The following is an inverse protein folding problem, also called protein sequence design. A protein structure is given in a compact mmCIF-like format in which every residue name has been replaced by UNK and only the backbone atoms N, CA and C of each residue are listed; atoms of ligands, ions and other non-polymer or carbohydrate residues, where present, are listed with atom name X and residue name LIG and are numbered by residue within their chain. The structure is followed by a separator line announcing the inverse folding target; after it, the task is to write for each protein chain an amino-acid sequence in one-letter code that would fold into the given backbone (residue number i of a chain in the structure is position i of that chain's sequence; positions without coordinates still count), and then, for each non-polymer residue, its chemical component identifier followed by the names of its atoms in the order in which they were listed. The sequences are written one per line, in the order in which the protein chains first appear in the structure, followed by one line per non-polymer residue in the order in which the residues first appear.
data_IF_214170900288
#
_entry.id   IF_214170900288
#
_cell.length_a   1.000
_cell.length_b   1.000
_cell.length_c   1.000
_cell.angle_alpha   90.00
_cell.angle_beta   90.00
_cell.angle_gamma   90.00
#
_symmetry.space_group_name_H-M   'P 1'
#
loop_
_entity.id
_entity.type
_entity.pdbx_description
1 polymer ?
#
# COMPACT_ATOMS: atom_id res chain seq x y z
N UNK A 1 -4.84 -6.00 21.32
CA UNK A 1 -4.68 -5.38 19.52
C UNK A 1 -3.39 -6.33 19.12
N UNK A 2 -3.98 -7.07 18.23
CA UNK A 2 -2.52 -8.01 17.74
C UNK A 2 -3.08 -8.15 15.84
N UNK A 3 -2.82 -7.21 15.08
CA UNK A 3 -2.39 -7.75 13.61
C UNK A 3 -0.76 -8.40 14.38
N UNK A 4 -0.74 -9.46 13.42
CA UNK A 4 0.60 -10.17 13.78
C UNK A 4 1.41 -10.30 12.02
N UNK A 5 2.69 -10.09 11.65
CA UNK A 5 3.69 -10.24 10.89
C UNK A 5 4.18 -10.47 11.68
N UNK A 6 4.57 -11.98 11.14
CA UNK A 6 5.21 -13.20 11.88
C UNK A 6 6.08 -14.03 10.87
N UNK A 7 7.47 -14.28 11.26
CA UNK A 7 8.16 -15.50 11.02
C UNK A 7 8.65 -16.32 12.14
N UNK A 8 8.45 -17.74 12.07
CA UNK A 8 8.25 -19.00 12.77
C UNK A 8 9.02 -19.25 14.19
N UNK A 9 8.60 -19.71 15.06
CA UNK A 9 9.21 -20.64 16.38
C UNK A 9 9.71 -21.84 15.86
N UNK A 10 10.11 -22.08 17.53
CA UNK A 10 9.73 -23.16 18.17
C UNK A 10 9.39 -23.14 19.94
N UNK A 11 8.48 -23.87 20.58
CA UNK A 11 8.01 -24.54 21.65
C UNK A 11 8.76 -24.61 23.16
N UNK A 12 7.53 -24.65 23.91
CA UNK A 12 7.74 -25.83 25.45
C UNK A 12 6.41 -25.38 25.72
N UNK A 13 5.62 -26.86 26.56
CA UNK A 13 5.12 -27.02 27.01
C UNK A 13 4.89 -27.06 28.44
N UNK A 14 2.92 -26.63 29.22
CA UNK A 14 1.72 -26.72 29.87
C UNK A 14 2.53 -27.09 31.78
N UNK A 15 2.07 -27.83 32.53
CA UNK A 15 0.98 -26.68 34.01
C UNK A 15 0.93 -27.54 35.19
N UNK A 16 -0.34 -27.38 35.95
CA UNK A 16 -1.75 -26.65 36.16
C UNK A 16 -2.01 -26.27 37.84
N UNK A 17 -2.68 -25.56 37.90
CA UNK A 17 -3.69 -26.11 39.12
C UNK A 17 -4.27 -24.70 39.88
N UNK A 18 -5.36 -24.14 40.41
CA UNK A 18 -7.15 -24.87 40.74
C UNK A 18 -8.09 -23.50 41.68
N UNK A 19 -9.34 -24.37 42.01
CA UNK A 19 -9.96 -23.66 42.72
C UNK A 19 -10.57 -22.75 42.91
N UNK A 20 -12.29 -22.78 42.75
CA UNK A 20 -12.96 -21.91 42.60
C UNK A 20 -13.92 -22.48 44.70
N UNK A 21 -14.57 -21.60 45.54
CA UNK A 21 -16.05 -21.90 45.41
C UNK A 21 -17.11 -20.72 45.91
N UNK A 22 -18.47 -21.16 45.11
CA UNK A 22 -19.69 -20.80 46.01
C UNK A 22 -20.77 -19.44 46.12
N UNK A 23 -21.96 -19.51 45.62
CA UNK A 23 -23.20 -19.53 46.67
C UNK A 23 -24.21 -18.94 45.06
N UNK A 24 -24.81 -19.69 45.09
CA UNK A 24 -26.36 -20.19 45.23
C UNK A 24 -27.51 -19.08 45.53
N UNK A 25 -28.77 -18.78 44.04
CA UNK A 25 -29.64 -19.65 44.57
C UNK A 25 -30.72 -19.19 43.44
N UNK A 26 -31.88 -19.42 43.30
CA UNK A 26 -32.35 -20.94 43.03
C UNK A 26 -33.61 -20.16 41.91
N UNK A 27 -34.36 -21.60 40.98
CA UNK A 27 -35.51 -21.08 40.47
C UNK A 27 -36.13 -22.58 39.76
N UNK A 28 -36.76 -23.60 40.41
CA UNK A 28 -36.92 -24.56 39.33
C UNK A 28 -38.09 -24.11 38.90
N UNK A 29 -39.09 -25.02 37.31
CA UNK A 29 -39.13 -26.38 37.90
C UNK A 29 -39.49 -27.36 36.49
N UNK A 30 -39.18 -28.64 36.41
CA UNK A 30 -39.69 -29.33 35.83
C UNK A 30 -40.09 -29.78 34.32
N UNK A 31 -40.16 -30.98 33.41
CA UNK A 31 -39.82 -32.27 33.73
C UNK A 31 -40.54 -32.83 32.14
N UNK A 32 -39.62 -34.30 32.07
CA UNK A 32 -39.92 -34.89 31.71
C UNK A 32 -39.95 -35.62 30.09
N UNK A 33 -38.94 -36.73 29.01
CA UNK A 33 -38.58 -37.93 30.05
C UNK A 33 -38.29 -38.70 28.90
N UNK A 34 -37.26 -39.35 28.14
CA UNK A 34 -36.70 -40.18 27.86
C UNK A 34 -37.00 -41.06 26.01
N UNK A 35 -36.78 -41.82 25.72
CA UNK A 35 -34.90 -42.23 25.67
C UNK A 35 -34.01 -42.41 25.03
N UNK A 36 -32.73 -42.83 24.58
CA UNK A 36 -31.79 -43.21 23.79
C UNK A 36 -31.64 -44.62 23.74
N UNK A 37 -31.02 -45.75 22.99
CA UNK A 37 -30.58 -46.61 23.00
C UNK A 37 -28.85 -46.54 22.78
N UNK A 38 -28.13 -47.20 23.44
CA UNK A 38 -26.27 -47.69 23.39
C UNK A 38 -26.40 -48.92 22.58
N UNK A 39 -25.25 -48.89 22.14
CA UNK A 39 -24.51 -50.06 22.11
C UNK A 39 -23.00 -49.81 20.76
N UNK A 40 -21.69 -49.62 21.49
CA UNK A 40 -20.89 -50.10 21.56
C UNK A 40 -19.77 -50.22 20.27
N UNK A 41 -18.41 -50.74 21.19
CA UNK A 41 -16.94 -50.42 20.38
C UNK A 41 -16.45 -51.85 19.40
N UNK A 42 -16.32 -51.31 18.43
CA UNK A 42 -15.33 -52.13 17.39
C UNK A 42 -13.85 -52.14 17.58
N UNK A 43 -13.15 -52.87 18.21
CA UNK A 43 -11.82 -53.07 18.18
C UNK A 43 -11.37 -54.20 16.79
N UNK A 44 -10.52 -53.46 16.22
CA UNK A 44 -9.67 -54.58 15.79
C UNK A 44 -8.47 -54.27 15.15
N UNK A 45 -7.54 -55.40 15.47
CA UNK A 45 -6.08 -55.31 15.40
C UNK A 45 -5.34 -55.35 14.58
N UNK A 46 -3.98 -55.27 14.67
CA UNK A 46 -3.36 -55.10 13.89
C UNK A 46 -2.56 -55.90 12.78
N UNK A 47 -1.98 -54.96 11.54
CA UNK A 47 -1.52 -56.22 10.60
C UNK A 47 -0.24 -55.59 9.83
N UNK A 48 0.86 -56.46 10.18
CA UNK A 48 2.19 -55.96 9.51
C UNK A 48 2.40 -56.79 8.30
N UNK A 49 3.10 -55.95 7.35
CA UNK A 49 3.53 -56.52 5.93
C UNK A 49 5.16 -55.82 5.46
N UNK A 50 6.29 -56.63 5.22
CA UNK A 50 7.09 -56.09 5.00
C UNK A 50 8.21 -55.82 4.08
N UNK A 51 9.35 -55.12 4.54
CA UNK A 51 10.72 -54.17 3.72
C UNK A 51 11.12 -54.50 2.23
N UNK A 52 10.88 -53.67 1.31
CA UNK A 52 12.55 -53.55 0.17
C UNK A 52 11.62 -52.13 -0.23
N UNK A 53 13.10 -51.32 -0.75
CA UNK A 53 14.21 -51.57 -1.50
C UNK A 53 15.05 -50.42 -0.92
N UNK A 54 16.40 -50.37 -1.28
CA UNK A 54 17.16 -49.68 -0.26
C UNK A 54 17.73 -48.01 -1.49
N UNK A 55 18.29 -46.98 -0.55
CA UNK A 55 18.13 -45.96 -0.70
C UNK A 55 19.50 -45.84 -1.94
N UNK A 56 19.89 -45.47 -2.91
CA UNK A 56 20.86 -45.14 -3.80
C UNK A 56 21.26 -43.59 -3.80
N UNK A 57 22.28 -43.35 -3.00
CA UNK A 57 22.85 -41.45 -3.21
C UNK A 57 24.09 -41.77 -4.22
N UNK A 58 23.09 -41.13 -5.07
CA UNK A 58 24.00 -39.94 -6.33
C UNK A 58 24.47 -38.65 -6.39
N UNK A 59 25.37 -38.39 -6.02
CA UNK A 59 26.46 -37.02 -5.98
C UNK A 59 26.54 -36.20 -6.92
N UNK A 60 26.14 -35.18 -7.31
CA UNK A 60 26.30 -34.83 -8.00
C UNK A 60 27.84 -34.42 -8.95
N UNK A 61 27.95 -34.35 -10.55
CA UNK A 61 28.99 -34.71 -11.37
C UNK A 61 28.69 -33.07 -12.40
N UNK A 62 29.62 -32.59 -12.74
CA UNK A 62 29.59 -31.20 -13.45
C UNK A 62 29.98 -31.59 -15.00
N UNK A 63 28.61 -30.81 -15.51
CA UNK A 63 29.16 -30.28 -17.23
C UNK A 63 29.27 -28.85 -17.41
N UNK A 64 30.47 -28.63 -17.82
CA UNK A 64 31.30 -27.47 -18.29
C UNK A 64 31.18 -28.63 -19.84
N UNK A 65 30.41 -27.51 -20.90
CA UNK A 65 30.76 -27.64 -21.77
C UNK A 65 31.32 -26.40 -22.83
N UNK A 66 32.19 -26.03 -23.25
CA UNK A 66 32.65 -25.03 -23.80
C UNK A 66 31.89 -24.82 -25.18
N UNK A 67 31.28 -23.43 -25.86
CA UNK A 67 30.56 -23.51 -26.62
C UNK A 67 31.17 -23.50 -28.49
N UNK A 68 30.93 -24.11 -29.25
CA UNK A 68 31.53 -24.25 -31.11
C UNK A 68 31.71 -22.80 -31.21
N UNK A 69 32.64 -22.49 -32.29
CA UNK A 69 32.57 -21.15 -32.60
C UNK A 69 32.19 -21.27 -34.34
N UNK A 70 31.25 -21.41 -34.39
CA UNK A 70 30.67 -21.03 -35.84
C UNK A 70 28.98 -20.95 -36.22
N UNK A 71 28.48 -19.59 -35.68
CA UNK A 71 27.11 -19.72 -35.96
C UNK A 71 27.05 -17.55 -36.41
N UNK A 72 27.25 -16.93 -37.30
CA UNK A 72 27.22 -15.69 -37.41
C UNK A 72 25.80 -14.85 -36.57
N UNK A 73 25.84 -15.16 -35.73
CA UNK A 73 24.90 -14.52 -35.56
C UNK A 73 24.34 -12.74 -36.21
N UNK A 74 23.67 -12.56 -37.18
CA UNK A 74 23.00 -11.47 -37.77
C UNK A 74 22.08 -11.09 -36.65
N UNK A 75 22.74 -10.28 -35.61
CA UNK A 75 22.00 -9.70 -34.64
C UNK A 75 20.36 -8.65 -35.39
N UNK A 76 19.41 -8.92 -35.30
CA UNK A 76 18.03 -8.14 -35.85
C UNK A 76 19.06 -6.65 -35.22
N UNK A 77 18.95 -5.42 -35.93
CA UNK A 77 19.65 -4.06 -35.58
C UNK A 77 18.68 -3.13 -34.82
N UNK A 78 18.82 -3.08 -33.97
CA UNK A 78 17.92 -2.44 -33.07
C UNK A 78 17.14 -1.47 -33.81
N UNK A 79 15.38 -1.60 -33.46
CA UNK A 79 14.91 -0.75 -33.83
C UNK A 79 15.62 1.14 -33.65
N UNK A 80 15.79 1.81 -34.91
CA UNK A 80 16.11 3.22 -34.69
C UNK A 80 15.56 3.98 -33.58
N UNK A 81 16.08 4.63 -32.88
CA UNK A 81 15.83 5.57 -31.34
C UNK A 81 14.20 6.17 -31.87
N UNK A 82 12.80 6.53 -31.10
CA UNK A 82 11.98 6.84 -31.73
C UNK A 82 12.77 8.24 -32.03
N UNK A 83 12.18 8.83 -33.33
CA UNK A 83 12.77 9.69 -33.36
C UNK A 83 12.73 11.18 -32.62
N UNK A 84 14.28 11.85 -32.43
CA UNK A 84 14.49 12.62 -31.46
C UNK A 84 13.30 13.47 -31.55
N UNK A 85 12.65 13.74 -30.20
CA UNK A 85 12.67 14.56 -29.34
C UNK A 85 11.33 15.36 -29.53
N UNK A 86 10.19 15.60 -28.49
CA UNK A 86 9.59 17.19 -27.91
C UNK A 86 10.39 17.94 -27.10
N UNK A 87 11.89 17.30 -27.09
CA UNK A 87 12.70 18.34 -26.31
C UNK A 87 13.39 19.58 -26.54
N UNK A 88 13.08 19.94 -27.62
CA UNK A 88 13.33 21.14 -28.77
C UNK A 88 12.32 22.04 -28.63
N UNK A 89 11.05 21.81 -28.59
CA UNK A 89 10.09 22.71 -28.63
C UNK A 89 9.44 23.00 -27.30
N UNK A 90 9.85 22.56 -26.31
CA UNK A 90 9.91 23.11 -24.57
C UNK A 90 10.63 23.86 -24.08
N UNK A 91 12.39 23.53 -24.70
CA UNK A 91 13.02 24.67 -24.32
C UNK A 91 12.98 26.07 -24.19
N UNK A 92 11.75 26.70 -24.15
CA UNK A 92 11.42 27.98 -23.77
C UNK A 92 10.04 27.77 -22.79
N UNK A 93 9.30 26.97 -22.39
CA UNK A 93 8.43 27.10 -22.34
C UNK A 93 8.17 26.51 -20.35
N UNK A 94 9.52 26.25 -20.20
CA UNK A 94 9.69 25.54 -18.91
C UNK A 94 10.97 25.87 -18.58
N UNK A 95 11.60 26.03 -17.38
CA UNK A 95 10.87 25.91 -15.78
C UNK A 95 9.36 27.60 -16.01
N UNK A 96 8.53 27.67 -15.78
CA UNK A 96 7.18 28.46 -15.47
C UNK A 96 6.56 28.36 -14.25
N UNK A 97 6.19 29.54 -13.53
CA UNK A 97 5.29 29.69 -12.46
C UNK A 97 3.93 28.71 -12.82
N UNK A 98 3.18 28.45 -12.50
CA UNK A 98 2.27 27.63 -11.92
C UNK A 98 0.47 28.54 -12.15
N UNK A 99 -0.24 28.75 -12.87
CA UNK A 99 -0.94 28.95 -13.00
C UNK A 99 -2.35 28.73 -12.60
N UNK A 100 -2.59 27.48 -12.35
CA UNK A 100 -4.09 27.21 -11.59
C UNK A 100 -3.73 25.90 -10.29
N UNK A 101 -4.85 25.77 -9.50
CA UNK A 101 -4.56 24.70 -8.94
C UNK A 101 -4.34 23.31 -9.26
N UNK A 102 -4.44 23.04 -10.78
CA UNK A 102 -4.00 21.43 -10.82
C UNK A 102 -2.48 21.90 -11.38
N UNK A 103 -1.94 22.68 -12.22
CA UNK A 103 -0.55 23.25 -12.64
C UNK A 103 0.50 23.20 -10.84
N UNK A 104 -0.30 23.13 -9.75
CA UNK A 104 0.11 23.70 -8.31
C UNK A 104 0.33 22.07 -8.08
N UNK A 105 -1.14 21.35 -8.06
CA UNK A 105 -0.99 20.16 -7.61
C UNK A 105 0.20 19.16 -7.91
N UNK A 106 0.36 19.11 -9.49
CA UNK A 106 1.18 18.71 -10.18
C UNK A 106 2.50 19.22 -9.76
N UNK A 107 2.66 20.24 -9.59
CA UNK A 107 4.17 21.02 -9.30
C UNK A 107 4.82 20.61 -7.69
N UNK A 108 3.64 20.48 -6.77
CA UNK A 108 3.69 19.94 -5.84
C UNK A 108 4.03 18.52 -5.25
N UNK A 109 3.13 17.49 -5.97
CA UNK A 109 3.18 16.31 -6.17
C UNK A 109 4.78 15.70 -6.83
N UNK A 110 5.13 16.66 -7.66
CA UNK A 110 6.68 15.90 -8.18
C UNK A 110 7.79 16.98 -6.99
N UNK A 111 7.61 17.57 -5.98
CA UNK A 111 8.24 17.61 -4.59
C UNK A 111 7.88 16.81 -3.81
N UNK A 112 7.33 15.86 -4.25
CA UNK A 112 6.92 14.87 -2.70
C UNK A 112 6.34 16.16 -1.50
N UNK A 113 5.51 16.81 -1.73
CA UNK A 113 4.67 17.21 -1.34
C UNK A 113 3.51 16.97 -1.60
N UNK A 114 2.94 15.78 -1.28
CA UNK A 114 1.19 15.62 -2.13
C UNK A 114 0.30 16.34 -1.55
N UNK A 115 -0.31 17.02 -2.45
CA UNK A 115 -1.45 17.35 -2.14
C UNK A 115 -2.72 16.16 -2.20
N UNK A 116 -2.40 15.13 -1.79
CA UNK A 116 -3.54 14.22 -2.18
C UNK A 116 -3.59 13.27 -3.58
N UNK A 117 -4.49 13.40 -3.65
CA UNK A 117 -5.02 12.59 -5.34
C UNK A 117 -5.49 14.05 -5.80
N UNK A 118 -4.94 13.99 -7.13
CA UNK A 118 -4.73 15.11 -8.35
C UNK A 118 -6.31 15.09 -8.76
N UNK A 119 -6.74 16.15 -8.10
CA UNK A 119 -7.98 16.75 -8.92
C UNK A 119 -8.14 17.97 -9.96
N UNK A 120 -7.66 19.10 -9.75
CA UNK A 120 -7.61 20.95 -9.95
C UNK A 120 -8.38 21.25 -8.91
N UNK A 121 -8.56 20.88 -7.79
CA UNK A 121 -8.99 21.51 -6.70
C UNK A 121 -8.54 22.39 -5.40
N UNK A 122 -8.79 23.19 -4.64
CA UNK A 122 -8.05 23.91 -3.83
C UNK A 122 -8.32 22.67 -2.24
N UNK A 123 -8.76 21.41 -2.24
CA UNK A 123 -8.92 20.79 -1.24
C UNK A 123 -8.18 21.04 0.32
N UNK A 124 -8.21 20.63 1.18
CA UNK A 124 -7.71 20.97 2.49
C UNK A 124 -6.06 20.26 2.32
N UNK A 125 -6.22 19.17 1.96
CA UNK A 125 -5.32 18.29 1.43
C UNK A 125 -4.13 19.18 0.62
N UNK A 126 -4.72 19.53 -0.59
CA UNK A 126 -3.95 20.63 -1.25
C UNK A 126 -2.88 21.90 -0.62
N UNK A 127 -3.85 22.59 0.38
CA UNK A 127 -4.11 23.52 0.98
C UNK A 127 -2.91 23.50 2.02
N UNK A 128 -2.72 22.43 2.71
CA UNK A 128 -1.96 21.51 3.46
C UNK A 128 -0.59 21.38 2.93
N UNK A 129 -0.57 20.75 1.95
CA UNK A 129 0.71 21.17 1.12
C UNK A 129 1.47 21.92 0.50
N UNK A 130 0.80 23.15 0.10
CA UNK A 130 1.08 24.33 0.16
C UNK A 130 1.47 25.14 1.01
N UNK A 131 1.00 24.89 2.08
CA UNK A 131 1.40 25.49 3.58
C UNK A 131 2.96 24.87 3.57
N UNK A 132 3.32 23.24 3.47
CA UNK A 132 4.51 22.80 4.16
C UNK A 132 5.81 23.20 2.89
N UNK A 133 5.13 23.43 1.41
CA UNK A 133 5.76 24.37 0.57
C UNK A 133 6.17 26.17 0.80
N UNK A 134 5.52 26.76 1.10
CA UNK A 134 5.69 28.37 1.52
C UNK A 134 6.14 28.09 2.57
N UNK A 135 6.45 27.29 3.64
CA UNK A 135 7.14 26.91 5.07
C UNK A 135 8.35 27.13 4.39
N UNK A 136 8.45 26.01 3.77
CA UNK A 136 9.50 25.25 3.17
C UNK A 136 10.99 26.71 1.69
N UNK A 137 9.79 27.20 1.56
CA UNK A 137 10.56 28.32 0.82
C UNK A 137 10.65 29.95 1.69
N UNK A 138 10.48 29.82 2.78
CA UNK A 138 10.29 31.47 3.77
C UNK A 138 9.23 32.15 2.94
N UNK A 139 8.16 31.77 2.63
CA UNK A 139 6.64 32.22 2.36
C UNK A 139 6.00 32.56 3.53
N UNK A 140 4.63 33.19 3.54
CA UNK A 140 3.87 32.82 4.62
C UNK A 140 2.92 31.45 4.30
N UNK A 141 2.95 30.98 5.35
CA UNK A 141 1.86 29.58 5.04
C UNK A 141 0.51 29.78 5.24
N UNK A 142 -0.39 30.66 4.11
CA UNK A 142 -1.35 30.90 4.08
C UNK A 142 -2.16 29.86 3.53
N UNK A 143 -1.75 28.69 2.54
CA UNK A 143 -2.49 27.71 1.83
C UNK A 143 -3.09 28.15 1.02
N UNK A 144 -2.82 29.52 0.22
CA UNK A 144 -3.45 29.68 -0.53
C UNK A 144 -2.75 30.40 -1.89
N UNK A 145 -3.11 29.90 -3.17
CA UNK A 145 -1.84 29.98 -4.54
C UNK A 145 -1.58 31.49 -4.73
N UNK A 146 -1.19 32.60 -3.58
CA UNK A 146 -0.82 33.91 -4.10
C UNK A 146 0.23 34.37 -4.77
N UNK A 147 0.15 35.57 -5.01
CA UNK A 147 1.12 36.06 -5.92
C UNK A 147 2.80 35.17 -5.89
N UNK A 148 3.14 35.44 -5.20
CA UNK A 148 4.25 35.28 -4.45
C UNK A 148 4.66 33.76 -4.52
N UNK A 149 3.33 32.77 -4.08
CA UNK A 149 3.54 31.47 -4.32
C UNK A 149 3.57 30.96 -5.80
N UNK A 150 2.76 31.79 -6.61
CA UNK A 150 2.54 31.33 -7.90
C UNK A 150 4.21 31.44 -8.24
N UNK A 151 4.91 32.73 -7.89
CA UNK A 151 6.36 33.01 -8.95
C UNK A 151 7.26 31.99 -8.35
N UNK A 152 7.17 30.88 -6.72
CA UNK A 152 7.76 30.53 -6.70
C UNK A 152 7.61 29.02 -6.72
N UNK A 153 6.38 28.70 -7.02
CA UNK A 153 6.02 26.79 -7.51
C UNK A 153 6.04 27.12 -8.68
N UNK A 154 7.31 26.58 -9.20
CA UNK A 154 7.15 26.39 -10.80
C UNK A 154 6.70 24.54 -11.24
N UNK A 155 6.71 25.13 -12.54
CA UNK A 155 6.09 23.86 -13.33
C UNK A 155 8.03 23.83 -14.21
N UNK A 156 8.60 22.62 -13.89
CA UNK A 156 9.62 22.26 -14.61
C UNK A 156 9.54 21.21 -15.88
N UNK A 157 8.26 20.99 -16.28
CA UNK A 157 7.93 20.09 -17.21
C UNK A 157 6.60 19.81 -17.68
N UNK A 158 6.46 19.37 -19.16
CA UNK A 158 4.96 19.77 -19.33
C UNK A 158 3.70 19.24 -18.19
N UNK A 159 2.83 19.62 -18.26
CA UNK A 159 1.84 18.92 -17.13
C UNK A 159 1.26 18.01 -17.44
N UNK A 160 1.15 17.35 -18.36
CA UNK A 160 0.73 16.29 -19.17
C UNK A 160 1.36 15.46 -19.80
N UNK A 161 1.03 13.74 -19.85
CA UNK A 161 1.98 12.57 -20.60
C UNK A 161 0.69 11.78 -21.08
N UNK A 162 1.11 11.11 -22.18
CA UNK A 162 0.24 10.32 -23.05
C UNK A 162 0.73 8.99 -22.52
N UNK A 163 -0.07 8.30 -21.63
CA UNK A 163 0.18 6.92 -21.71
C UNK A 163 -0.47 6.01 -22.87
N UNK A 164 0.12 4.91 -23.42
CA UNK A 164 -0.40 3.88 -24.39
C UNK A 164 -0.97 3.04 -23.63
N UNK A 165 -2.44 2.43 -23.20
CA UNK A 165 -2.55 1.34 -22.65
C UNK A 165 -1.60 -0.12 -23.45
N UNK A 166 -1.32 -0.68 -23.18
CA UNK A 166 -0.47 -2.09 -22.90
C UNK A 166 -1.52 -3.18 -23.10
N UNK A 167 -1.26 -4.34 -24.11
CA UNK A 167 -1.73 -5.46 -23.63
C UNK A 167 -1.59 -6.21 -22.40
N UNK A 168 -0.28 -5.91 -22.14
CA UNK A 168 -0.09 -6.35 -20.34
C UNK A 168 -0.68 -5.86 -19.48
N UNK A 169 -0.96 -3.97 -19.33
CA UNK A 169 -1.87 -3.26 -18.43
C UNK A 169 -3.37 -4.27 -18.65
N UNK A 170 -3.83 -4.35 -19.68
CA UNK A 170 -5.30 -5.26 -19.24
C UNK A 170 -5.21 -6.34 -19.29
N UNK A 171 -4.13 -7.36 -19.39
CA UNK A 171 -4.40 -8.80 -19.07
C UNK A 171 -3.59 -8.94 -17.33
N UNK A 172 -3.77 -7.85 -16.90
CA UNK A 172 -3.20 -7.61 -15.15
C UNK A 172 -4.28 -7.31 -14.60
N UNK A 173 -5.22 -6.53 -15.04
CA UNK A 173 -6.56 -6.13 -14.52
C UNK A 173 -7.34 -7.35 -14.09
N UNK A 174 -7.49 -7.47 -12.68
CA UNK A 174 -7.94 -8.73 -11.44
C UNK A 174 -9.48 -7.87 -10.81
N UNK A 175 -10.65 -8.43 -11.23
CA UNK A 175 -11.71 -8.17 -10.68
C UNK A 175 -11.81 -8.77 -9.62
N UNK A 176 -11.90 -8.22 -8.19
CA UNK A 176 -11.42 -8.35 -6.68
C UNK A 176 -12.82 -9.08 -6.14
N UNK A 177 -12.37 -9.86 -5.48
CA UNK A 177 -13.32 -10.92 -4.41
C UNK A 177 -14.08 -10.12 -3.68
N UNK A 178 -15.29 -10.18 -3.24
CA UNK A 178 -15.80 -9.32 -2.37
C UNK A 178 -15.76 -9.56 -0.58
N UNK A 179 -15.16 -10.94 -0.75
CA UNK A 179 -14.74 -11.57 0.28
C UNK A 179 -13.51 -11.84 0.67
N UNK A 180 -13.03 -11.87 2.14
CA UNK A 180 -11.73 -12.30 2.69
C UNK A 180 -11.18 -13.67 2.26
N UNK A 181 -12.25 -14.58 2.07
CA UNK A 181 -11.82 -15.87 1.43
C UNK A 181 -11.35 -15.86 0.41
N UNK A 182 -11.96 -15.00 -0.18
CA UNK A 182 -11.98 -15.22 -2.39
C UNK A 182 -10.60 -14.38 -2.10
N UNK A 183 -10.52 -13.32 -1.41
CA UNK A 183 -9.10 -12.33 -2.11
C UNK A 183 -7.85 -13.12 -1.63
N UNK A 184 -8.31 -13.86 -0.34
CA UNK A 184 -6.75 -15.21 -0.20
C UNK A 184 -6.95 -16.43 -1.00
N UNK A 185 -7.54 -15.95 -2.17
CA UNK A 185 -7.31 -17.36 -3.50
C UNK A 185 -7.26 -16.57 -4.54
N UNK A 186 -7.02 -15.63 -4.79
CA UNK A 186 -6.52 -14.53 -5.59
C UNK A 186 -4.74 -15.10 -5.68
N UNK A 187 -3.68 -14.79 -7.08
CA UNK A 187 -3.09 -14.44 -6.94
C UNK A 187 -1.62 -13.07 -6.32
N UNK A 188 -3.05 -12.20 -6.71
CA UNK A 188 -2.21 -10.46 -6.27
C UNK A 188 -4.04 -9.79 -6.05
N UNK A 189 -3.50 -8.86 -5.30
CA UNK A 189 -5.20 -7.95 -5.78
C UNK A 189 -4.41 -6.83 -6.62
N UNK A 190 -4.49 -7.22 -7.52
CA UNK A 190 -4.54 -6.05 -9.00
C UNK A 190 -5.36 -5.15 -8.73
N UNK A 191 -5.04 -4.21 -9.78
CA UNK A 191 -6.25 -3.04 -10.22
C UNK A 191 -7.43 -3.81 -10.75
N UNK A 192 -8.48 -3.16 -10.08
CA UNK A 192 -9.77 -3.54 -10.74
C UNK A 192 -10.13 -2.88 -12.41
N UNK A 193 -9.44 -2.36 -12.44
CA UNK A 193 -10.33 -1.29 -14.68
C UNK A 193 -8.45 -0.55 -14.31
N UNK A 194 -8.80 -0.28 -15.99
CA UNK A 194 -7.84 0.64 -16.35
C UNK A 194 -7.04 1.90 -15.96
N UNK A 195 -9.09 2.29 -15.63
CA UNK A 195 -8.96 3.88 -14.99
C UNK A 195 -8.51 3.86 -13.55
N UNK A 196 -8.67 2.68 -12.51
CA UNK A 196 -7.96 2.77 -11.59
C UNK A 196 -6.16 2.62 -11.49
N UNK A 197 -5.80 1.69 -12.18
CA UNK A 197 -4.75 1.47 -12.58
C UNK A 197 -3.63 2.73 -13.26
N UNK A 198 -4.56 3.82 -14.15
CA UNK A 198 -3.72 5.13 -14.11
C UNK A 198 -3.91 6.03 -14.08
N UNK A 199 -5.06 6.09 -13.17
CA UNK A 199 -5.64 6.75 -11.80
C UNK A 199 -4.45 7.32 -10.57
N UNK A 200 -4.16 5.78 -10.35
CA UNK A 200 -2.98 5.30 -9.37
C UNK A 200 -1.94 5.74 -9.77
N UNK A 201 -1.15 5.33 -11.11
CA UNK A 201 0.50 5.62 -11.29
C UNK A 201 0.25 7.44 -11.84
N UNK A 202 -0.56 8.26 -11.93
CA UNK A 202 -0.70 9.74 -11.96
C UNK A 202 -1.20 10.10 -11.06
N UNK A 203 -1.26 9.38 -10.11
CA UNK A 203 -1.57 9.75 -8.12
C UNK A 203 -2.51 11.03 -8.40
N UNK A 204 -3.43 10.56 -9.34
CA UNK A 204 -4.43 11.66 -9.61
C UNK A 204 -6.49 10.85 -9.15
N UNK A 205 -7.52 11.45 -8.95
CA UNK A 205 -8.15 11.06 -9.17
C UNK A 205 -9.22 10.40 -10.66
N UNK A 206 -9.99 9.31 -10.29
CA UNK A 206 -10.20 8.99 -11.42
C UNK A 206 -11.23 9.79 -12.44
N UNK A 207 -12.10 10.36 -11.69
CA UNK A 207 -12.94 11.48 -12.07
C UNK A 207 -12.03 12.47 -12.98
N UNK A 208 -10.95 13.13 -12.82
CA UNK A 208 -9.93 13.81 -13.57
C UNK A 208 -9.44 13.03 -14.84
N UNK A 209 -9.58 12.17 -14.40
CA UNK A 209 -8.29 10.77 -15.22
C UNK A 209 -9.62 10.86 -16.59
N UNK A 210 -11.12 10.90 -16.20
CA UNK A 210 -11.76 10.72 -17.29
C UNK A 210 -12.23 12.02 -17.84
N UNK A 211 -12.44 13.49 -17.34
CA UNK A 211 -12.64 14.28 -17.64
C UNK A 211 -11.10 14.76 -18.72
N UNK A 212 -10.32 14.60 -18.33
CA UNK A 212 -9.35 14.94 -19.28
C UNK A 212 -9.33 14.28 -20.45
N UNK A 213 -9.86 12.65 -20.34
CA UNK A 213 -10.29 12.10 -21.33
C UNK A 213 -11.77 11.65 -21.94
N UNK A 214 -12.86 13.31 -22.48
CA UNK A 214 -13.84 12.49 -22.23
C UNK A 214 -14.85 11.80 -23.39
N UNK A 215 -13.66 11.31 -24.70
CA UNK A 215 -13.78 10.79 -26.24
C UNK A 215 -13.77 9.22 -25.57
N UNK A 216 -13.10 8.86 -24.17
CA UNK A 216 -12.68 7.12 -23.84
C UNK A 216 -13.95 6.50 -23.35
N UNK A 217 -14.06 5.84 -24.21
CA UNK A 217 -15.30 4.45 -23.48
C UNK A 217 -14.45 3.61 -22.52
N UNK A 218 -14.71 3.74 -21.09
CA UNK A 218 -13.75 3.20 -20.20
C UNK A 218 -14.12 1.76 -20.40
N UNK A 219 -15.36 1.39 -20.48
CA UNK A 219 -15.55 -0.01 -20.01
C UNK A 219 -15.24 -1.04 -21.40
N UNK A 220 -14.72 -0.37 -22.09
CA UNK A 220 -13.75 -1.24 -23.45
C UNK A 220 -12.43 -0.23 -24.03
N UNK A 221 -11.70 -0.15 -22.92
CA UNK A 221 -10.40 0.45 -23.55
C UNK A 221 -9.23 -0.53 -24.37
N UNK A 222 -9.54 -0.62 -25.76
CA UNK A 222 -8.00 -1.61 -26.49
C UNK A 222 -6.64 -1.40 -26.42
N UNK A 223 -6.06 -2.30 -26.44
CA UNK A 223 -4.54 -1.54 -26.40
C UNK A 223 -4.35 -0.64 -27.53
N UNK A 224 -3.09 -0.23 -27.11
CA UNK A 224 -2.34 1.01 -27.63
C UNK A 224 -3.72 2.46 -28.44
N UNK A 225 -4.57 2.33 -27.13
CA UNK A 225 -5.64 3.79 -26.82
C UNK A 225 -5.00 4.42 -25.87
N UNK A 226 -4.23 5.86 -26.71
CA UNK A 226 -3.74 6.82 -25.88
C UNK A 226 -4.18 7.59 -24.92
N UNK A 227 -4.04 7.52 -23.75
CA UNK A 227 -4.86 8.29 -22.79
C UNK A 227 -3.80 9.43 -21.58
N UNK A 228 -4.19 10.52 -22.17
CA UNK A 228 -3.71 11.49 -21.35
C UNK A 228 -4.11 11.77 -19.53
N UNK A 229 -3.05 11.94 -19.01
CA UNK A 229 -2.82 11.73 -17.88
C UNK A 229 -2.11 12.77 -17.08
N UNK A 230 -2.07 13.44 -16.04
CA UNK A 230 -1.28 14.43 -15.32
C UNK A 230 0.15 13.76 -14.84
N UNK A 231 1.35 14.14 -15.40
CA UNK A 231 2.68 13.86 -15.39
C UNK A 231 3.19 14.04 -14.22
N UNK A 232 3.24 12.99 -13.29
CA UNK A 232 3.90 13.00 -12.16
C UNK A 232 5.28 12.76 -12.47
N UNK A 233 6.28 13.11 -12.38
CA UNK A 233 7.23 12.57 -12.44
C UNK A 233 7.86 11.86 -11.37
N UNK A 234 8.40 10.29 -10.90
CA UNK A 234 8.17 9.93 -9.50
C UNK A 234 9.30 10.63 -9.02
N UNK A 235 9.29 10.89 -7.86
CA UNK A 235 10.05 11.84 -6.80
C UNK A 235 11.04 10.95 -6.13
N UNK A 236 12.35 10.46 -6.90
CA UNK A 236 13.38 9.96 -6.55
C UNK A 236 13.85 10.20 -5.46
N UNK A 237 14.05 10.04 -3.68
CA UNK A 237 14.64 10.84 -3.03
C UNK A 237 16.33 10.89 -2.32
N UNK A 238 16.65 11.90 -2.51
CA UNK A 238 18.47 12.23 -2.84
C UNK A 238 18.82 11.34 -1.61
N UNK A 239 17.93 10.94 -0.20
CA UNK A 239 18.67 11.14 0.53
C UNK A 239 17.44 10.07 1.76
N UNK A 240 17.69 9.82 2.33
CA UNK A 240 17.23 8.95 3.81
C UNK A 240 16.84 10.16 4.71
N UNK A 241 15.25 9.64 5.13
CA UNK A 241 14.94 10.79 6.35
C UNK A 241 15.91 10.51 7.62
N UNK A 242 16.10 11.40 8.07
CA UNK A 242 16.53 11.47 9.54
C UNK A 242 15.70 10.91 10.15
N UNK A 243 14.36 11.73 10.45
CA UNK A 243 13.13 11.03 10.93
C UNK A 243 11.52 11.40 10.59
N UNK A 244 10.97 11.21 10.98
CA UNK A 244 9.14 11.19 10.72
C UNK A 244 8.41 12.31 11.63
N UNK A 245 7.56 13.23 11.44
CA UNK A 245 6.74 13.14 12.14
C UNK A 245 5.43 13.54 11.31
N UNK A 246 4.38 12.79 12.66
CA UNK A 246 2.81 12.56 12.42
C UNK A 246 2.31 13.32 13.06
N UNK A 247 1.65 14.75 12.52
CA UNK A 247 0.97 15.55 13.51
C UNK A 247 -0.93 14.40 12.96
N UNK A 248 -1.45 14.57 14.32
CA UNK A 248 -2.69 14.44 14.27
C UNK A 248 -3.63 15.30 14.28
N UNK A 249 -3.24 16.24 14.18
CA UNK A 249 -4.25 16.92 14.16
C UNK A 249 -4.59 17.52 12.71
N UNK A 250 -3.18 17.92 12.35
CA UNK A 250 -3.24 18.26 10.79
C UNK A 250 -3.47 16.85 9.86
N UNK A 251 -3.55 15.79 10.61
CA UNK A 251 -3.52 14.60 9.54
C UNK A 251 -2.26 14.53 8.48
N UNK A 252 -1.39 14.73 8.83
CA UNK A 252 0.35 14.76 8.24
C UNK A 252 0.97 13.93 8.35
N UNK A 253 1.86 13.39 7.46
CA UNK A 253 3.06 12.88 7.91
C UNK A 253 4.13 13.78 6.97
N UNK A 254 5.33 14.12 7.88
CA UNK A 254 6.65 14.60 6.93
C UNK A 254 7.64 14.09 7.35
N UNK A 255 8.29 13.58 6.57
CA UNK A 255 9.75 12.86 6.59
C UNK A 255 10.74 14.34 6.32
N UNK A 256 11.68 14.27 6.93
CA UNK A 256 12.63 15.37 7.45
C UNK A 256 14.48 14.63 6.88
N UNK A 257 14.94 15.74 6.97
CA UNK A 257 16.53 15.41 6.40
C UNK A 257 17.23 15.51 7.42
N UNK A 258 18.72 15.19 7.39
CA UNK A 258 19.94 15.36 8.62
C UNK A 258 19.64 16.81 9.33
N UNK A 259 19.77 17.75 8.35
CA UNK A 259 19.52 19.23 8.51
C UNK A 259 18.25 20.08 8.86
N UNK A 260 17.16 18.59 8.91
CA UNK A 260 15.60 19.09 9.29
C UNK A 260 14.92 19.96 8.04
N UNK A 261 15.57 19.93 6.75
CA UNK A 261 15.06 19.97 5.42
C UNK A 261 13.80 19.44 5.33
N UNK A 262 13.12 19.59 5.01
CA UNK A 262 11.27 19.01 4.19
C UNK A 262 11.78 18.26 3.13
N UNK A 263 11.32 16.78 3.57
CA UNK A 263 11.99 15.80 2.43
C UNK A 263 10.39 15.53 1.54
N UNK A 264 9.63 15.14 2.16
CA UNK A 264 8.33 14.82 1.79
C UNK A 264 7.03 15.78 2.62
N UNK A 265 6.16 15.70 2.51
CA UNK A 265 4.98 15.61 3.12
C UNK A 265 3.71 15.07 2.53
N UNK A 266 2.92 13.83 3.47
CA UNK A 266 1.75 13.43 3.04
C UNK A 266 0.13 13.46 4.00
N UNK A 267 -0.91 13.62 2.86
CA UNK A 267 -1.88 13.14 3.76
C UNK A 267 -1.77 11.80 4.20
N UNK A 268 -2.15 11.62 5.63
CA UNK A 268 -2.45 11.01 6.87
C UNK A 268 -3.44 10.40 7.34
N UNK A 269 -4.50 9.31 6.89
CA UNK A 269 -5.82 9.00 7.67
C UNK A 269 -5.25 8.28 9.15
N UNK A 270 -5.67 8.87 10.49
CA UNK A 270 -5.08 8.36 11.58
C UNK A 270 -6.68 7.12 12.25
N UNK A 271 -5.86 7.07 13.41
CA UNK A 271 -7.26 5.85 14.41
C UNK A 271 -8.23 6.84 14.38
N UNK A 272 -9.60 6.22 14.23
CA UNK A 272 -11.19 6.67 14.55
C UNK A 272 -10.61 7.03 16.51
N UNK A 273 -10.24 6.36 17.13
CA UNK A 273 -10.39 6.27 18.52
C UNK A 273 -9.21 6.60 18.87
N UNK A 274 -9.75 7.81 19.64
CA UNK A 274 -8.23 8.17 20.21
C UNK A 274 -7.30 7.60 21.23
N UNK A 275 -7.70 6.02 21.97
CA UNK A 275 -6.99 5.75 22.47
C UNK A 275 -6.40 4.84 21.85
N UNK A 276 -6.47 4.89 20.38
CA UNK A 276 -5.64 3.71 19.62
C UNK A 276 -4.82 4.35 19.07
N UNK A 277 -4.39 5.69 19.29
CA UNK A 277 -3.77 7.10 18.47
C UNK A 277 -2.00 6.77 19.37
N UNK A 278 -1.02 6.51 18.70
CA UNK A 278 0.10 6.99 19.69
C UNK A 278 0.20 8.23 19.77
N UNK A 279 0.78 8.59 20.91
CA UNK A 279 1.72 9.97 21.02
C UNK A 279 2.65 9.65 21.57
N UNK A 280 3.75 10.52 20.65
CA UNK A 280 5.40 10.22 21.28
C UNK A 280 6.19 9.60 20.63
N UNK A 281 7.28 9.13 20.51
CA UNK A 281 8.58 8.50 20.06
C UNK A 281 8.30 7.08 19.72
N UNK A 282 7.86 6.69 18.09
CA UNK A 282 8.35 5.52 17.86
C UNK A 282 9.16 5.17 17.15
N UNK A 283 9.83 3.87 16.94
CA UNK A 283 10.93 3.82 15.74
C UNK A 283 10.36 2.89 14.32
N UNK A 284 10.96 2.63 13.99
CA UNK A 284 10.72 1.69 12.66
C UNK A 284 11.51 0.61 12.66
N UNK A 285 10.42 -0.33 13.22
CA UNK A 285 11.38 -1.67 13.34
C UNK A 285 11.07 -2.76 11.48
N UNK A 286 10.67 -2.85 10.26
CA UNK A 286 10.79 -3.51 9.59
C UNK A 286 10.16 -2.72 8.31
N UNK A 287 10.55 -3.16 7.56
CA UNK A 287 10.08 -2.28 5.38
C UNK A 287 9.72 -3.50 4.67
N UNK A 288 8.52 -3.37 4.21
CA UNK A 288 8.39 -4.37 3.74
C UNK A 288 7.50 -4.14 2.03
N UNK A 289 8.21 -3.90 1.15
CA UNK A 289 7.57 -3.72 -0.15
C UNK A 289 6.20 -5.00 -0.61
N UNK A 290 5.22 -4.44 -0.90
CA UNK A 290 4.39 -5.28 -1.44
C UNK A 290 3.93 -6.69 -0.04
N UNK A 291 3.69 -6.33 0.44
CA UNK A 291 3.28 -6.94 2.11
C UNK A 291 2.13 -8.09 1.72
N UNK A 292 2.47 -9.31 2.09
CA UNK A 292 1.06 -10.00 2.37
C UNK A 292 0.17 -9.24 3.95
N UNK A 293 -0.88 -9.18 3.77
CA UNK A 293 -1.42 -9.19 4.52
C UNK A 293 -2.62 -10.12 5.16
N UNK A 294 -1.90 -10.74 6.60
CA UNK A 294 -3.17 -11.39 7.76
C UNK A 294 -4.23 -10.66 8.10
N UNK A 295 -5.33 -11.48 7.46
CA UNK A 295 -6.86 -11.10 7.96
C UNK A 295 -6.81 -12.46 9.37
N UNK A 296 -7.14 -11.58 10.27
CA UNK A 296 -7.76 -12.48 11.73
C UNK A 296 -9.14 -12.40 11.87
N UNK A 297 -10.03 -13.44 11.08
CA UNK A 297 -11.37 -13.09 11.69
C UNK A 297 -11.94 -12.96 13.40
N UNK A 298 -10.86 -12.95 14.38
CA UNK A 298 -11.38 -13.03 15.80
C UNK A 298 -10.95 -11.48 15.92
N UNK A 299 -10.20 -10.30 15.08
CA UNK A 299 -10.23 -8.95 14.98
C UNK A 299 -11.55 -8.51 14.81
N UNK A 300 -12.39 -9.00 13.86
CA UNK A 300 -13.28 -8.13 13.25
C UNK A 300 -14.58 -9.09 13.36
N UNK A 301 -15.45 -9.32 14.46
CA UNK A 301 -16.71 -10.02 15.29
C UNK A 301 -17.42 -8.92 14.61
N UNK A 302 -17.64 -7.71 14.26
CA UNK A 302 -18.71 -7.48 13.79
C UNK A 302 -18.97 -7.47 12.54
N UNK A 303 -18.05 -8.07 11.92
CA UNK A 303 -18.18 -8.34 10.01
C UNK A 303 -18.89 -10.32 10.37
N UNK A 304 -19.50 -10.25 9.22
CA UNK A 304 -20.66 -11.57 8.83
C UNK A 304 -19.51 -12.49 8.45
N UNK A 305 -18.57 -12.53 7.92
CA UNK A 305 -18.05 -12.99 7.35
C UNK A 305 -16.87 -13.26 7.97
N UNK A 306 -16.52 -12.93 8.92
CA UNK A 306 -15.38 -12.97 9.99
C UNK A 306 -15.71 -14.46 11.14
N UNK A 307 -17.07 -13.98 11.39
CA UNK A 307 -17.95 -15.12 12.05
C UNK A 307 -18.17 -16.84 11.42
N UNK A 308 -17.78 -16.80 10.47
CA UNK A 308 -17.87 -18.37 9.52
C UNK A 308 -16.47 -18.82 9.67
N UNK A 309 -15.58 -17.93 9.38
CA UNK A 309 -14.16 -18.25 9.53
C UNK A 309 -13.67 -18.56 10.52
N UNK A 310 -12.32 -19.99 10.63
CA UNK A 310 -11.37 -20.49 12.43
C UNK A 310 -10.97 -20.67 11.64
N UNK A 311 -9.86 -20.22 10.65
CA UNK A 311 -8.08 -19.94 10.89
C UNK A 311 -8.33 -18.48 10.14
N UNK A 312 -6.81 -18.07 10.23
CA UNK A 312 -6.06 -16.73 9.77
C UNK A 312 -6.30 -16.94 8.19
N UNK A 313 -6.44 -15.69 7.77
CA UNK A 313 -6.28 -16.09 5.99
C UNK A 313 -5.06 -14.62 5.45
N UNK A 314 -4.57 -15.55 4.94
CA UNK A 314 -3.10 -14.50 4.37
C UNK A 314 -3.68 -14.15 2.56
N UNK A 315 -3.29 -12.78 2.70
CA UNK A 315 -4.47 -12.21 1.39
C UNK A 315 -2.93 -11.66 0.89
N UNK A 316 -3.05 -11.87 -0.60
CA UNK A 316 -1.91 -11.62 -1.10
C UNK A 316 -1.63 -10.24 -1.64
N UNK A 317 -0.34 -9.67 -2.32
CA UNK A 317 0.21 -8.23 -2.36
C UNK A 317 -0.73 -7.79 -3.61
N UNK A 318 -0.54 -6.28 -3.48
CA UNK A 318 -0.99 -5.52 -4.73
C UNK A 318 -1.68 -4.14 -4.22
N UNK A 319 -1.61 -3.66 -5.24
CA UNK A 319 -2.45 -2.33 -5.41
C UNK A 319 -3.48 -2.14 -4.40
N UNK A 320 -4.48 -3.68 -4.09
CA UNK A 320 -5.83 -3.16 -3.95
C UNK A 320 -5.89 -4.01 -2.26
N UNK A 321 -4.49 -4.52 -1.77
CA UNK A 321 -4.20 -5.21 -0.54
C UNK A 321 -4.63 -3.81 0.73
N UNK A 322 -4.84 -4.50 1.69
CA UNK A 322 -6.04 -3.80 2.70
C UNK A 322 -4.60 -2.57 3.30
N UNK A 323 -3.62 -3.10 3.47
CA UNK A 323 -2.21 -2.46 3.78
C UNK A 323 -1.50 -1.38 2.48
N UNK A 324 -2.06 -1.43 1.24
CA UNK A 324 -1.07 -0.93 0.22
C UNK A 324 0.00 -2.32 -0.46
N UNK A 325 0.49 -1.06 -0.96
CA UNK A 325 2.01 -1.59 -1.54
C UNK A 325 3.32 -1.55 -0.44
N UNK A 326 3.19 -1.00 0.45
CA UNK A 326 4.24 -0.75 1.60
C UNK A 326 3.59 -0.80 3.11
N UNK A 327 4.06 -1.69 3.65
CA UNK A 327 4.04 -1.62 5.20
C UNK A 327 5.72 -1.21 5.69
N UNK A 328 5.46 -0.50 6.70
CA UNK A 328 6.53 0.49 7.08
C UNK A 328 6.20 -0.15 9.21
N UNK A 329 6.41 -1.21 9.57
CA UNK A 329 6.45 -0.87 10.80
C UNK A 329 6.83 -0.51 11.92
N UNK A 330 5.98 -0.10 12.97
CA UNK A 330 6.59 0.89 14.15
C UNK A 330 6.65 -0.31 15.66
N UNK A 331 7.70 0.12 16.49
CA UNK A 331 7.87 -0.72 17.57
C UNK A 331 6.68 -1.13 18.55
N UNK A 332 5.31 -0.24 18.15
CA UNK A 332 4.53 -0.80 18.69
C UNK A 332 3.60 -1.93 18.11
N UNK A 333 3.32 -2.94 19.02
CA UNK A 333 3.07 -4.29 17.85
C UNK A 333 1.90 -4.02 17.32
N UNK A 334 1.70 -4.17 16.10
CA UNK A 334 0.87 -4.83 15.36
C UNK A 334 0.17 -2.94 14.71
N UNK A 335 1.20 -1.96 14.84
CA UNK A 335 1.09 -0.62 14.42
C UNK A 335 2.41 -0.57 13.50
N UNK A 336 1.83 0.29 12.27
CA UNK A 336 2.68 0.85 11.40
C UNK A 336 2.20 2.07 10.48
N UNK A 337 2.73 2.39 9.27
CA UNK A 337 2.69 2.92 8.49
C UNK A 337 2.44 2.69 7.03
N UNK A 338 1.42 2.49 6.39
CA UNK A 338 0.81 1.81 4.88
C UNK A 338 0.51 2.35 3.79
N UNK A 339 0.00 1.80 2.99
CA UNK A 339 -0.16 2.23 1.87
C UNK A 339 -2.15 2.16 1.99
N UNK A 340 -2.62 1.91 0.96
CA UNK A 340 -4.45 1.57 1.26
C UNK A 340 -4.61 1.64 -0.39
N UNK A 341 -5.73 0.63 -0.80
CA UNK A 341 -6.63 0.12 -1.87
C UNK A 341 -7.60 1.61 -2.31
N UNK A 342 -7.70 3.18 -1.70
CA UNK A 342 -8.56 3.64 -1.61
C UNK A 342 -7.71 4.91 -1.27
N UNK A 343 -6.71 5.54 -1.93
CA UNK A 343 -6.30 6.97 -1.65
C UNK A 343 -6.89 8.01 -1.67
N UNK A 344 -8.17 8.02 -2.40
CA UNK A 344 -9.30 9.47 -2.23
C UNK A 344 -9.68 9.53 -0.94
N UNK A 345 -9.91 8.33 -0.35
CA UNK A 345 -10.04 8.29 0.78
C UNK A 345 -9.49 8.68 2.15
N UNK A 346 -8.38 8.88 2.09
CA UNK A 346 -7.14 9.25 2.79
C UNK A 346 -7.15 10.74 3.58
N UNK A 347 -7.09 11.02 4.58
CA UNK A 347 -7.37 12.57 5.57
C UNK A 347 -8.68 12.29 5.80
N UNK A 348 -9.49 11.89 5.01
CA UNK A 348 -11.39 12.22 5.48
C UNK A 348 -11.68 10.25 5.94
N UNK A 349 -11.20 8.93 5.85
CA UNK A 349 -11.59 8.41 6.23
C UNK A 349 -10.67 8.00 7.37
N UNK A 350 -11.23 7.27 8.78
CA UNK A 350 -10.31 6.93 9.92
C UNK A 350 -10.10 5.40 9.50
N UNK A 351 -8.31 5.10 10.48
CA UNK A 351 -8.48 3.74 10.32
C UNK A 351 -8.68 2.79 11.76
N UNK A 352 -8.82 1.78 11.72
CA UNK A 352 -8.69 0.72 12.82
C UNK A 352 -7.49 0.38 13.58
N UNK A 353 -6.22 1.55 13.90
CA UNK A 353 -5.33 1.67 14.26
C UNK A 353 -4.59 2.60 13.64
N UNK A 354 -3.79 2.09 12.60
CA UNK A 354 -2.77 2.49 11.89
C UNK A 354 -2.30 3.86 10.95
N UNK A 355 -1.41 4.34 10.76
CA UNK A 355 -1.09 5.62 10.03
C UNK A 355 -1.11 4.84 8.46
N UNK A 356 -2.17 5.83 7.45
CA UNK A 356 -2.42 4.93 6.17
C UNK A 356 -2.38 6.30 5.12
N UNK A 357 -1.46 6.18 4.57
CA UNK A 357 -1.22 7.36 2.92
C UNK A 357 -1.67 6.53 2.01
N UNK A 358 -2.10 6.99 1.03
CA UNK A 358 -2.07 6.97 -0.45
C UNK A 358 -0.88 5.94 -0.67
N UNK A 359 -1.02 4.96 -1.77
CA UNK A 359 0.10 4.21 -2.30
C UNK A 359 1.32 4.73 -2.59
N UNK A 360 1.44 5.49 -3.25
CA UNK A 360 2.56 6.27 -4.13
C UNK A 360 3.17 7.15 -3.34
N UNK A 361 2.44 7.68 -2.07
CA UNK A 361 3.11 8.39 -1.11
C UNK A 361 3.66 7.15 0.18
N UNK A 362 3.33 5.86 0.18
CA UNK A 362 4.00 4.96 1.15
C UNK A 362 5.03 4.36 0.78
N UNK A 363 5.02 3.85 -0.76
CA UNK A 363 6.48 3.91 -1.66
C UNK A 363 7.17 4.81 -2.03
N UNK A 364 6.86 5.94 -1.76
CA UNK A 364 7.98 7.31 -1.36
C UNK A 364 8.51 7.15 -0.28
N UNK A 365 7.94 7.19 0.68
CA UNK A 365 7.80 6.70 2.46
C UNK A 365 9.26 6.04 2.46
N UNK A 366 8.90 4.00 2.02
CA UNK A 366 9.65 3.12 1.98
C UNK A 366 10.95 3.80 1.46
N UNK A 367 11.03 4.19 0.21
CA UNK A 367 12.37 4.77 -0.17
C UNK A 367 12.97 5.69 1.14
N UNK A 368 12.21 6.59 1.81
CA UNK A 368 13.20 7.54 2.42
C UNK A 368 13.41 6.95 4.20
N UNK A 369 12.55 5.59 4.09
CA UNK A 369 12.56 4.98 5.58
C UNK A 369 13.84 4.16 5.21
N UNK A 370 14.43 3.47 7.10
CA UNK A 370 15.41 2.70 7.33
C UNK A 370 15.29 1.99 8.96
N UNK A 371 15.34 1.47 8.85
CA UNK A 371 15.02 0.06 10.42
C UNK A 371 15.73 0.82 11.33
N UNK A 372 14.97 1.85 12.55
CA UNK A 372 15.73 2.26 13.42
C UNK A 372 15.40 3.96 13.13
N UNK A 373 14.63 4.63 11.90
CA UNK A 373 14.54 6.12 12.16
C UNK A 373 13.28 5.87 13.07
N UNK A 374 13.34 7.43 14.03
CA UNK A 374 12.62 8.19 14.81
C UNK A 374 11.13 8.64 13.97
N UNK A 375 10.38 8.32 14.47
CA UNK A 375 8.88 8.52 14.16
C UNK A 375 8.40 9.45 15.28
N UNK A 376 8.19 11.16 15.03
CA UNK A 376 7.36 11.68 16.08
C UNK A 376 5.94 11.43 15.68
N UNK A 377 4.63 11.35 16.79
CA UNK A 377 3.26 11.26 16.79
C UNK A 377 3.22 12.39 17.66
N UNK A 378 3.05 13.90 17.33
CA UNK A 378 2.32 14.96 17.78
C UNK A 378 1.20 15.10 17.67
N UNK A 379 0.23 15.67 19.15
CA UNK A 379 -1.37 15.32 19.05
C UNK A 379 -1.96 15.58 17.65
#
# INVERSE_FOLDING_TARGET
MKSVVQPASPTTKSPPSAVSPSMNKAGTKAELSRPAPEAEPLVATVATRPPTAATEVIAPQPLRSEPDPARKSTLPRPPPPPEAMPDQLEKGRYPRPVQDWLEAQVALARLALSPGSIDGLPGPQTRAALRAFQSSRSLTPSGELDAATRAALVLDAPLYTNVVVSTEDLARLQPLSPSWLGKSRQSALEYESILELLAEKSQSHPNLIRRLNSAVEWSSVSPQTPITVPWVNGVVPSEKAAFVHIRLAERTLQAFGSQSNLLAHFPCSIAKRMEKRPVGELHVVVLIPNPNYTFDPELFPESAEARTLTNKLVIPPGPNNPVGIAWIGLDRAGYGIHGTPSPEQVGRTESHGCFRLANWNAACLLQLAWVGMPVFVDP
#
